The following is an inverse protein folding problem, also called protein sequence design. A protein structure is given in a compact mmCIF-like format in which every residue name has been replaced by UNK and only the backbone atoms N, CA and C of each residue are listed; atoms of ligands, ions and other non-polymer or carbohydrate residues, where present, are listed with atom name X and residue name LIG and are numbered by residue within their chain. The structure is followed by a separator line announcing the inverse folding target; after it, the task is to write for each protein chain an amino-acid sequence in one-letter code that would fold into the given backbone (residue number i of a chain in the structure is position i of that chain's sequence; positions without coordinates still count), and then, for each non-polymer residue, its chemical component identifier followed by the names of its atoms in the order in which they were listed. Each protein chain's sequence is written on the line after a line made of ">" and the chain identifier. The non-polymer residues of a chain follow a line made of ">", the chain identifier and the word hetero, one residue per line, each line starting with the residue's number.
data_IF_504163364024
#
_entry.id   IF_504163364024
#
_cell.length_a   1.000
_cell.length_b   1.000
_cell.length_c   1.000
_cell.angle_alpha   90.00
_cell.angle_beta   90.00
_cell.angle_gamma   90.00
#
_symmetry.space_group_name_H-M   'P 1'
#
loop_
_entity.id
_entity.type
_entity.pdbx_description
1 polymer ?
#
# COMPACT_ATOMS: atom_id res chain seq x y z
N UNK A 1 -3.50 -56.04 -25.40
CA UNK A 1 -2.02 -55.43 -25.77
C UNK A 1 -2.44 -54.06 -26.29
N UNK A 2 -3.37 -53.90 -27.31
CA UNK A 2 -3.34 -52.49 -28.09
C UNK A 2 -5.08 -51.81 -26.80
N UNK A 3 -5.42 -52.30 -26.07
CA UNK A 3 -6.63 -51.30 -25.33
C UNK A 3 -6.11 -51.03 -23.90
N UNK A 4 -4.98 -51.40 -23.42
CA UNK A 4 -4.18 -50.84 -22.39
C UNK A 4 -2.93 -49.27 -22.58
N UNK A 5 -2.70 -49.53 -23.81
CA UNK A 5 -1.84 -48.54 -24.44
C UNK A 5 -3.09 -47.33 -24.72
N UNK A 6 -3.94 -47.53 -24.80
CA UNK A 6 -4.78 -46.56 -25.14
C UNK A 6 -6.04 -45.52 -24.44
N UNK A 7 -5.37 -46.39 -23.08
CA UNK A 7 -6.21 -46.14 -21.71
C UNK A 7 -4.89 -45.13 -20.75
N UNK A 8 -3.40 -45.56 -21.18
CA UNK A 8 -2.35 -44.79 -20.82
C UNK A 8 -2.64 -43.40 -21.02
N UNK A 9 -2.52 -43.83 -22.91
CA UNK A 9 -2.71 -42.44 -23.08
C UNK A 9 -3.77 -40.85 -23.07
N UNK A 10 -4.85 -41.74 -23.20
CA UNK A 10 -6.25 -40.50 -22.10
C UNK A 10 -5.73 -40.46 -20.56
N UNK A 11 -5.31 -40.76 -20.39
CA UNK A 11 -4.85 -40.54 -18.29
C UNK A 11 -3.72 -39.84 -18.58
N UNK A 12 -2.27 -39.98 -19.39
CA UNK A 12 -1.62 -38.62 -19.81
C UNK A 12 -2.23 -37.69 -20.26
N UNK A 13 -2.72 -37.44 -21.27
CA UNK A 13 -3.10 -36.15 -21.67
C UNK A 13 -4.68 -36.06 -20.63
N UNK A 14 -4.78 -36.45 -19.89
CA UNK A 14 -5.60 -35.80 -18.53
C UNK A 14 -4.90 -35.04 -17.58
N UNK A 15 -4.02 -35.59 -17.31
CA UNK A 15 -3.24 -35.10 -16.69
C UNK A 15 -2.37 -33.90 -16.99
N UNK A 16 -2.12 -33.76 -18.09
CA UNK A 16 -1.52 -32.78 -18.79
C UNK A 16 -2.09 -31.36 -19.08
N UNK A 17 -3.84 -31.92 -19.38
CA UNK A 17 -4.68 -30.61 -19.04
C UNK A 17 -5.02 -30.18 -17.47
N UNK A 18 -4.83 -31.02 -16.59
CA UNK A 18 -5.12 -30.27 -15.42
C UNK A 18 -3.82 -29.22 -14.92
N UNK A 19 -2.30 -29.85 -16.15
CA UNK A 19 -1.32 -28.94 -15.48
C UNK A 19 -1.20 -27.27 -15.90
N UNK A 20 -1.91 -27.12 -16.95
CA UNK A 20 -2.52 -26.05 -17.44
C UNK A 20 -3.37 -24.84 -17.13
N UNK A 21 -3.65 -25.20 -16.19
CA UNK A 21 -4.87 -23.77 -15.58
C UNK A 21 -3.38 -23.32 -14.27
N UNK A 22 -3.27 -21.91 -14.93
CA UNK A 22 -3.24 -20.92 -14.24
C UNK A 22 -3.71 -20.47 -12.97
N UNK A 23 -3.20 -21.26 -11.78
CA UNK A 23 -3.06 -20.68 -10.38
C UNK A 23 -3.53 -19.26 -10.22
N UNK A 24 -4.61 -18.70 -10.72
CA UNK A 24 -4.36 -17.04 -10.91
C UNK A 24 -4.58 -16.44 -8.96
N UNK A 25 -3.42 -16.58 -9.04
CA UNK A 25 -3.49 -15.88 -6.80
C UNK A 25 -3.46 -14.60 -7.08
N UNK A 26 -4.52 -14.83 -6.30
CA UNK A 26 -5.14 -13.21 -6.00
C UNK A 26 -4.54 -12.79 -5.15
N UNK A 27 -3.24 -12.19 -5.08
CA UNK A 27 -2.31 -10.96 -4.44
C UNK A 27 -3.44 -10.40 -3.62
N UNK A 28 -2.74 -10.40 -2.23
CA UNK A 28 -3.30 -10.25 -1.14
C UNK A 28 -3.50 -8.27 -1.29
N UNK A 29 -4.65 -7.65 -0.37
CA UNK A 29 -4.79 -6.44 -1.27
C UNK A 29 -4.82 -5.68 0.19
N UNK A 30 -4.68 -4.68 0.03
CA UNK A 30 -4.93 -3.50 1.15
C UNK A 30 -6.30 -2.54 1.52
N UNK A 31 -6.82 -2.16 1.97
CA UNK A 31 -7.97 -1.58 2.12
C UNK A 31 -7.84 -0.36 2.95
N UNK A 32 -8.29 0.85 2.26
CA UNK A 32 -8.67 2.19 2.73
C UNK A 32 -9.71 2.64 3.33
N UNK A 33 -10.16 2.72 4.52
CA UNK A 33 -11.45 3.52 5.12
C UNK A 33 -11.26 4.62 5.25
N UNK A 34 -12.33 5.76 5.15
CA UNK A 34 -12.63 7.03 4.59
C UNK A 34 -13.89 7.58 5.40
N UNK A 35 -13.92 7.98 6.55
CA UNK A 35 -15.09 8.60 7.05
C UNK A 35 -15.07 9.98 7.49
N UNK A 36 -16.13 10.85 8.14
CA UNK A 36 -16.28 12.39 8.49
C UNK A 36 -17.27 12.09 9.66
N UNK A 37 -17.76 12.68 10.13
CA UNK A 37 -18.68 13.32 10.75
C UNK A 37 -19.72 13.58 10.07
N UNK A 38 -21.17 13.47 10.76
CA UNK A 38 -22.32 13.37 9.66
C UNK A 38 -23.00 15.14 10.59
N UNK A 39 -22.94 16.09 9.76
CA UNK A 39 -23.47 15.84 8.12
C UNK A 39 -22.71 15.86 7.01
N UNK A 40 -21.61 16.28 7.59
CA UNK A 40 -20.36 16.38 6.43
C UNK A 40 -20.63 15.15 5.09
N UNK A 41 -20.23 15.43 3.64
CA UNK A 41 -20.18 14.37 3.17
C UNK A 41 -19.00 14.61 2.05
N UNK A 42 -18.07 13.91 1.56
CA UNK A 42 -16.98 13.97 0.56
C UNK A 42 -16.87 13.11 -0.73
N UNK A 43 -16.28 13.39 -1.75
CA UNK A 43 -15.46 12.61 -2.78
C UNK A 43 -14.07 12.23 -2.76
N UNK A 44 -13.87 11.45 -2.71
CA UNK A 44 -12.37 11.19 -2.91
C UNK A 44 -11.83 10.93 -4.31
N UNK A 45 -10.97 11.38 -4.48
CA UNK A 45 -10.08 10.76 -5.69
C UNK A 45 -8.57 10.60 -5.14
N UNK A 46 -8.48 9.78 -5.76
CA UNK A 46 -7.36 8.87 -5.45
C UNK A 46 -5.86 8.94 -6.90
N UNK A 47 -5.22 9.02 -6.79
CA UNK A 47 -4.37 9.26 -8.38
C UNK A 47 -4.84 9.98 -9.46
N UNK A 48 -5.36 10.95 -9.12
CA UNK A 48 -6.22 11.82 -10.27
C UNK A 48 -7.62 11.26 -10.54
N UNK A 49 -7.53 9.99 -10.39
CA UNK A 49 -8.81 9.22 -10.32
C UNK A 49 -10.01 9.71 -9.39
N UNK A 50 -11.38 9.82 -9.78
CA UNK A 50 -12.58 9.88 -9.01
C UNK A 50 -12.59 8.55 -8.58
N UNK A 51 -12.96 8.13 -7.15
CA UNK A 51 -13.39 6.92 -7.10
C UNK A 51 -14.76 6.41 -7.41
N UNK A 52 -15.72 7.43 -6.67
CA UNK A 52 -17.23 7.40 -7.13
C UNK A 52 -17.78 9.03 -7.19
N UNK A 53 -19.06 8.59 -7.70
CA UNK A 53 -19.69 9.58 -8.16
C UNK A 53 -20.50 10.50 -7.04
N UNK A 54 -21.28 9.81 -6.52
CA UNK A 54 -22.28 10.30 -5.15
C UNK A 54 -21.08 10.84 -3.74
N UNK A 55 -21.46 11.92 -3.36
CA UNK A 55 -20.87 12.23 -1.74
C UNK A 55 -21.34 11.61 -0.85
N UNK A 56 -20.72 11.20 -0.23
CA UNK A 56 -20.64 10.13 1.20
C UNK A 56 -19.86 10.57 2.44
N UNK A 57 -20.06 9.94 3.58
CA UNK A 57 -19.61 10.49 4.85
C UNK A 57 -18.88 9.48 5.69
N UNK A 58 -18.97 8.01 4.52
CA UNK A 58 -18.19 6.95 5.44
C UNK A 58 -18.06 6.04 3.68
N UNK A 59 -16.62 5.83 3.16
CA UNK A 59 -16.17 5.17 2.10
C UNK A 59 -15.24 4.13 2.54
N UNK A 60 -15.66 2.85 1.81
CA UNK A 60 -14.33 1.84 1.86
C UNK A 60 -13.39 1.45 0.30
N UNK A 61 -12.52 1.72 -0.04
CA UNK A 61 -11.52 1.94 -0.82
C UNK A 61 -10.86 0.11 -0.93
N UNK A 62 -11.14 -0.66 -1.67
CA UNK A 62 -10.87 -2.09 -1.67
C UNK A 62 -9.64 -2.18 -2.65
N UNK A 63 -8.77 -3.61 -3.21
CA UNK A 63 -8.00 -3.61 -3.90
C UNK A 63 -7.00 -2.66 -4.38
N UNK A 64 -6.52 -1.78 -3.08
CA UNK A 64 -4.78 -1.08 -3.03
C UNK A 64 -3.96 -2.25 -3.05
N UNK A 65 -2.80 -1.70 -3.65
CA UNK A 65 -1.45 -2.49 -3.46
C UNK A 65 -0.98 -1.87 -1.71
N UNK A 66 -0.54 -3.06 -0.94
CA UNK A 66 0.54 -2.63 -0.09
C UNK A 66 1.67 -1.77 -0.53
N UNK A 67 2.90 -1.43 0.77
CA UNK A 67 3.58 -0.89 0.73
C UNK A 67 3.82 0.58 0.14
N UNK A 68 2.93 1.01 -0.71
CA UNK A 68 2.81 2.03 -1.28
C UNK A 68 1.95 3.28 -1.15
N UNK A 69 2.17 4.61 -1.48
CA UNK A 69 1.97 5.88 -1.53
C UNK A 69 0.79 6.25 -2.03
N UNK A 70 -0.18 6.45 -2.10
CA UNK A 70 -1.43 6.71 -2.43
C UNK A 70 -1.41 8.67 -2.16
N UNK A 71 -1.40 9.43 -3.46
CA UNK A 71 -2.01 10.76 -3.53
C UNK A 71 -3.53 10.75 -2.89
N UNK A 72 -3.97 11.36 -2.79
CA UNK A 72 -5.65 11.34 -1.82
C UNK A 72 -6.04 13.09 -1.87
N UNK A 73 -7.22 13.48 -3.08
CA UNK A 73 -7.48 14.59 -3.04
C UNK A 73 -9.25 14.35 -2.64
N UNK A 74 -9.39 15.21 -1.26
CA UNK A 74 -10.90 15.16 -0.85
C UNK A 74 -11.97 16.51 -0.73
N UNK A 75 -12.88 16.52 -1.55
CA UNK A 75 -13.63 16.97 -2.48
C UNK A 75 -14.96 17.23 -1.18
N UNK A 76 -15.52 18.59 -0.39
CA UNK A 76 -16.70 17.89 0.58
C UNK A 76 -18.06 18.69 -0.16
N UNK A 77 -18.97 18.27 0.34
CA UNK A 77 -20.28 18.63 -0.63
C UNK A 77 -20.21 19.96 0.17
N UNK A 78 -20.29 21.31 -0.87
CA UNK A 78 -20.36 22.81 -0.60
C UNK A 78 -19.62 23.26 -0.08
N UNK A 79 -18.23 22.54 0.03
CA UNK A 79 -17.33 23.47 -0.18
C UNK A 79 -16.07 23.62 -1.59
N UNK A 80 -15.59 24.65 -1.15
CA UNK A 80 -14.80 24.74 -2.55
C UNK A 80 -13.37 24.56 -2.11
N UNK A 81 -12.99 23.97 -1.14
CA UNK A 81 -11.34 23.79 -0.57
C UNK A 81 -11.50 22.24 -0.51
N UNK A 82 -10.48 21.98 -0.78
CA UNK A 82 -9.51 20.40 -1.53
C UNK A 82 -8.52 20.27 -0.54
N UNK A 83 -8.69 18.83 -0.01
CA UNK A 83 -7.63 18.54 1.30
C UNK A 83 -6.68 17.68 0.50
N UNK A 84 -5.60 17.81 0.34
CA UNK A 84 -4.60 17.20 -0.41
C UNK A 84 -3.76 16.24 0.25
N UNK A 85 -3.72 15.47 0.40
CA UNK A 85 -2.68 14.39 1.23
C UNK A 85 -2.23 13.16 0.48
N UNK A 86 -1.31 12.49 0.54
CA UNK A 86 -0.08 11.29 0.54
C UNK A 86 -0.70 10.43 1.52
N UNK A 87 -1.34 9.62 1.26
CA UNK A 87 -1.31 8.21 2.35
C UNK A 87 -1.02 6.80 2.23
N UNK A 88 0.30 6.31 3.39
CA UNK A 88 0.97 5.46 2.39
C UNK A 88 -0.05 3.85 3.33
N UNK A 89 0.24 2.62 2.51
CA UNK A 89 -0.54 1.52 3.05
C UNK A 89 0.23 0.98 2.96
N UNK A 90 0.32 0.37 4.55
CA UNK A 90 1.92 -0.34 5.03
C UNK A 90 2.08 -1.62 4.18
N UNK A 91 0.43 -2.51 4.34
CA UNK A 91 1.05 -3.98 3.96
C UNK A 91 -0.17 -4.31 3.63
N UNK A 92 -0.21 -5.46 2.38
CA UNK A 92 -1.13 -6.12 2.02
C UNK A 92 -2.03 -6.96 3.54
N UNK A 93 -3.46 -7.21 3.32
CA UNK A 93 -4.19 -7.77 4.40
C UNK A 93 -4.44 -6.99 5.16
N UNK A 94 -4.00 -5.28 5.77
CA UNK A 94 -4.43 -4.44 6.29
C UNK A 94 -5.44 -3.55 5.92
N UNK A 95 -6.56 -3.15 6.62
CA UNK A 95 -7.64 -2.15 6.70
C UNK A 95 -7.32 -0.34 7.15
N UNK A 96 -6.69 0.38 6.56
CA UNK A 96 -6.13 1.91 7.20
C UNK A 96 -6.94 2.40 7.22
N UNK A 97 -7.85 3.39 8.28
CA UNK A 97 -9.11 4.11 8.79
C UNK A 97 -8.26 5.42 8.97
N UNK A 98 -8.89 6.64 7.75
CA UNK A 98 -8.78 7.71 7.80
C UNK A 98 -9.81 8.65 8.51
N UNK A 99 -9.79 9.13 9.44
CA UNK A 99 -10.78 10.54 9.24
C UNK A 99 -10.26 11.23 8.83
N UNK A 100 -11.59 12.09 8.19
CA UNK A 100 -11.27 13.50 7.30
C UNK A 100 -11.94 14.39 7.64
N UNK A 101 -11.23 15.84 7.72
CA UNK A 101 -11.70 16.99 7.90
C UNK A 101 -11.37 18.05 6.84
N UNK A 102 -12.03 18.89 6.88
CA UNK A 102 -12.24 20.27 6.06
C UNK A 102 -10.59 20.70 5.62
N UNK A 103 -9.93 20.23 6.49
CA UNK A 103 -8.30 20.60 6.58
C UNK A 103 -7.21 19.76 6.59
N UNK A 104 -7.69 18.94 6.70
CA UNK A 104 -6.92 17.28 6.81
C UNK A 104 -7.29 16.13 6.49
N UNK A 105 -6.56 14.75 6.88
CA UNK A 105 -6.71 13.40 6.42
C UNK A 105 -5.81 13.16 7.76
N UNK A 106 -5.98 12.37 8.48
CA UNK A 106 -5.82 11.64 9.23
C UNK A 106 -6.13 10.05 9.64
N UNK A 107 -5.22 9.34 9.78
CA UNK A 107 -4.87 8.05 10.54
C UNK A 107 -5.01 8.21 11.78
N UNK A 108 -6.20 7.01 11.93
CA UNK A 108 -6.90 6.63 13.07
C UNK A 108 -6.29 5.37 13.46
N UNK A 109 -6.53 4.73 12.75
CA UNK A 109 -6.29 2.98 13.41
C UNK A 109 -5.73 2.43 12.07
N UNK A 110 -5.13 1.15 12.10
CA UNK A 110 -5.01 0.01 11.38
C UNK A 110 -5.70 -1.10 11.79
N UNK A 111 -5.99 -1.91 11.06
CA UNK A 111 -6.81 -3.67 11.56
C UNK A 111 -6.21 -4.28 10.39
N UNK A 112 -6.41 -5.83 10.61
CA UNK A 112 -6.25 -6.82 9.60
C UNK A 112 -7.89 -6.74 9.11
N UNK A 113 -7.68 -6.62 7.59
CA UNK A 113 -8.65 -6.56 7.11
C UNK A 113 -9.58 -7.20 7.26
N UNK A 114 -9.37 -8.62 7.42
CA UNK A 114 -10.97 -9.83 7.90
C UNK A 114 -11.80 -9.45 8.66
N UNK A 115 -11.10 -8.15 9.77
CA UNK A 115 -11.56 -7.99 11.29
C UNK A 115 -12.28 -6.80 11.26
N UNK A 116 -12.06 -6.31 10.39
CA UNK A 116 -13.20 -4.66 10.28
C UNK A 116 -14.55 -4.99 10.11
N UNK A 117 -15.04 -4.86 10.80
CA UNK A 117 -16.63 -4.53 10.82
C UNK A 117 -16.92 -3.33 10.48
N UNK A 118 -17.55 -3.41 9.54
CA UNK A 118 -18.04 -2.34 8.61
C UNK A 118 -19.10 -1.53 8.84
N UNK A 119 -19.54 -0.23 8.69
CA UNK A 119 -20.49 0.71 9.37
C UNK A 119 -21.91 0.36 8.34
N UNK A 120 -22.96 0.44 8.89
CA UNK A 120 -24.53 0.22 8.38
C UNK A 120 -24.56 0.79 6.79
N UNK A 121 -24.11 2.10 6.70
CA UNK A 121 -24.22 2.67 5.59
C UNK A 121 -22.62 2.79 4.85
N UNK A 122 -21.68 2.37 5.04
CA UNK A 122 -20.62 2.38 4.29
C UNK A 122 -20.67 2.08 2.55
N UNK A 123 -20.53 2.97 2.20
CA UNK A 123 -20.10 2.87 0.44
C UNK A 123 -18.86 2.04 0.22
N UNK A 124 -18.94 1.05 -0.22
CA UNK A 124 -18.01 0.40 -0.73
C UNK A 124 -17.27 -0.13 -2.08
N UNK A 125 -15.97 0.38 -2.47
CA UNK A 125 -16.20 0.51 -4.32
C UNK A 125 -14.97 -0.16 -3.88
N UNK A 126 -14.51 -0.70 -5.28
CA UNK A 126 -13.07 -1.41 -5.53
C UNK A 126 -12.11 0.11 -6.59
N UNK A 127 -11.11 -0.10 -5.73
CA UNK A 127 -9.93 0.88 -6.30
C UNK A 127 -9.72 1.14 -7.99
N UNK A 128 -10.13 2.14 -8.59
CA UNK A 128 -9.99 2.47 -9.83
C UNK A 128 -8.64 2.75 -10.43
N UNK A 129 -7.87 2.12 -10.98
CA UNK A 129 -6.19 2.20 -11.31
C UNK A 129 -6.55 3.36 -12.34
N UNK A 130 -5.56 4.10 -12.30
CA UNK A 130 -5.42 5.11 -13.66
C UNK A 130 -4.16 3.38 -14.43
N UNK A 131 -4.45 3.54 -15.65
CA UNK A 131 -3.34 3.05 -16.36
C UNK A 131 -2.52 3.67 -17.08
N UNK A 132 -2.83 5.04 -17.07
CA UNK A 132 -2.00 6.04 -18.27
C UNK A 132 -0.82 6.83 -17.08
N UNK A 133 -0.66 6.66 -15.59
CA UNK A 133 0.42 6.84 -14.76
C UNK A 133 0.95 6.17 -14.65
N UNK A 134 2.52 6.51 -14.97
CA UNK A 134 3.45 5.42 -14.89
C UNK A 134 3.88 5.31 -13.01
N UNK A 135 3.60 3.81 -13.02
CA UNK A 135 4.38 3.54 -11.61
C UNK A 135 5.23 4.02 -11.41
N UNK A 136 6.05 4.81 -10.13
CA UNK A 136 7.56 5.12 -9.72
C UNK A 136 7.81 4.23 -9.45
N UNK A 137 8.99 3.66 -10.37
CA UNK A 137 9.32 2.64 -10.23
C UNK A 137 10.81 2.73 -8.84
N UNK A 138 10.42 2.48 -7.95
CA UNK A 138 11.88 2.37 -7.02
C UNK A 138 12.99 2.54 -7.35
N UNK A 139 13.36 2.86 -7.45
CA UNK A 139 14.94 3.01 -7.90
C UNK A 139 15.74 1.95 -6.92
N UNK A 140 15.64 1.27 -7.25
CA UNK A 140 16.82 0.62 -6.40
C UNK A 140 18.10 1.40 -6.08
N UNK A 141 18.46 1.85 -5.50
CA UNK A 141 19.71 2.69 -4.86
C UNK A 141 20.69 1.66 -5.17
N UNK A 142 21.33 1.46 -5.92
CA UNK A 142 22.76 0.62 -6.76
C UNK A 142 23.49 1.35 -6.33
N UNK A 143 23.57 2.32 -6.43
CA UNK A 143 25.49 3.07 -5.87
C UNK A 143 25.43 3.14 -4.09
N UNK A 144 26.00 1.89 -3.87
CA UNK A 144 27.00 2.50 -2.88
C UNK A 144 27.79 3.41 -3.17
N UNK A 145 27.50 4.58 -2.61
CA UNK A 145 28.42 5.47 -2.59
C UNK A 145 29.19 5.26 -1.40
N UNK A 146 30.48 4.57 -1.81
CA UNK A 146 31.74 4.80 -0.61
C UNK A 146 31.91 6.13 -0.96
N UNK A 147 31.46 6.81 0.64
CA UNK A 147 31.67 7.92 0.71
C UNK A 147 32.68 8.04 1.51
N UNK A 148 34.15 8.39 0.86
CA UNK A 148 35.38 8.23 1.27
C UNK A 148 36.03 9.25 1.35
N UNK A 149 35.10 11.16 1.32
CA UNK A 149 35.56 11.94 1.22
C UNK A 149 34.69 13.01 2.12
N UNK A 150 33.80 12.74 2.59
CA UNK A 150 33.12 13.60 3.61
C UNK A 150 33.77 13.62 4.92
N UNK A 151 34.65 14.68 4.72
CA UNK A 151 35.20 15.26 6.23
C UNK A 151 34.12 16.42 7.16
N UNK A 152 33.92 15.60 8.37
CA UNK A 152 32.55 16.41 8.92
C UNK A 152 33.67 17.78 9.60
N UNK A 153 33.03 19.19 9.32
CA UNK A 153 33.28 20.07 9.72
C UNK A 153 33.93 20.70 11.23
N UNK A 154 33.38 19.22 12.08
CA UNK A 154 33.79 19.32 13.69
C UNK A 154 33.63 17.81 14.27
N UNK A 155 34.96 17.00 13.50
CA UNK A 155 34.91 15.72 14.06
C UNK A 155 35.26 15.33 15.58
N UNK A 156 34.99 16.45 16.28
CA UNK A 156 34.99 16.73 17.74
C UNK A 156 33.63 16.28 19.26
N UNK A 157 32.64 16.44 18.02
CA UNK A 157 31.32 16.92 18.94
C UNK A 157 30.58 14.93 18.57
N UNK A 158 31.25 14.44 18.06
CA UNK A 158 30.53 12.60 18.04
C UNK A 158 31.53 11.98 18.18
N UNK A 159 32.47 11.75 18.75
CA UNK A 159 33.55 11.11 19.24
C UNK A 159 33.64 10.79 20.65
N UNK A 160 33.25 9.43 20.58
CA UNK A 160 33.02 8.59 22.17
C UNK A 160 34.88 8.61 22.42
N UNK A 161 35.40 9.05 23.56
CA UNK A 161 36.62 9.04 23.95
C UNK A 161 37.43 7.49 23.60
N UNK A 162 36.70 6.30 23.75
CA UNK A 162 37.36 4.99 23.78
C UNK A 162 36.82 4.65 22.31
N UNK A 163 36.33 4.93 21.57
CA UNK A 163 35.72 4.92 19.93
C UNK A 163 37.02 4.57 19.05
N UNK A 164 37.37 4.01 18.35
CA UNK A 164 38.50 4.02 17.44
C UNK A 164 37.63 3.90 15.85
N UNK A 165 35.52 3.11 16.18
CA UNK A 165 35.31 2.61 15.08
C UNK A 165 34.65 3.90 14.12
N UNK A 166 34.52 3.58 12.80
CA UNK A 166 33.60 4.16 11.95
C UNK A 166 32.31 4.13 12.60
N UNK A 167 31.99 5.58 12.35
CA UNK A 167 30.17 6.09 12.42
C UNK A 167 29.41 5.13 12.09
N UNK A 168 28.72 4.08 12.70
CA UNK A 168 27.92 3.42 12.14
C UNK A 168 28.07 2.10 12.10
N UNK A 169 29.15 1.53 12.82
CA UNK A 169 29.74 0.04 13.07
C UNK A 169 28.93 -0.18 14.39
N UNK A 170 28.52 -0.84 14.97
CA UNK A 170 27.98 -1.76 16.29
C UNK A 170 29.08 -1.80 16.91
N UNK A 171 29.07 -1.02 18.21
CA UNK A 171 29.87 -0.51 19.37
C UNK A 171 29.97 -2.00 19.81
N UNK A 172 31.65 -1.91 20.04
CA UNK A 172 32.15 -3.48 20.50
C UNK A 172 31.76 -3.48 21.74
N UNK A 173 30.73 -4.33 21.97
CA UNK A 173 30.31 -4.65 23.85
C UNK A 173 31.45 -5.69 24.20
N UNK A 174 32.11 -5.01 24.90
CA UNK A 174 33.41 -6.46 26.05
C UNK A 174 32.36 -7.02 26.24
N UNK A 175 32.60 -8.15 25.87
CA UNK A 175 31.99 -9.42 27.00
C UNK A 175 32.73 -9.68 28.70
#
# INVERSE_FOLDING_TARGET
>A
MKLEIRNYFINLLGMLLLSLFPIISDAQTSTAIFYTNNPDSFQITIQQIKQHLDYSSNIQIQALAGKKSYPVLINFKNDTTVVKKNIYLIDNGLAHIFFVTKKEIILKKIVPAATYAGAENQLIVRYLKNMNVPMDTVKKDTLQSIDTTYIPPYETYYHLEDYKGKIGCPWPIKE
#
